data_IF_426612179129
#
_entry.id   IF_426612179129
#
_cell.length_a   1.000
_cell.length_b   1.000
_cell.length_c   1.000
_cell.angle_alpha   90.00
_cell.angle_beta   90.00
_cell.angle_gamma   90.00
#
_symmetry.space_group_name_H-M   'P 1'
#
loop_
_entity.id
_entity.type
_entity.pdbx_description
1 polymer ?
#
# COMPACT_ATOMS: atom_id res chain seq x y z
N UNK A 1 4.71 -4.63 16.92
CA UNK A 1 3.93 -2.73 17.29
C UNK A 1 3.38 -2.93 16.08
N UNK A 2 1.96 -2.84 16.47
CA UNK A 2 0.85 -2.46 15.70
C UNK A 2 0.91 -0.82 15.14
N UNK A 3 0.67 -0.58 13.84
CA UNK A 3 0.78 1.07 13.77
C UNK A 3 -0.42 0.95 12.52
N UNK A 4 -1.50 1.96 12.74
CA UNK A 4 -2.40 2.51 11.46
C UNK A 4 -2.24 4.11 11.57
N UNK A 5 -2.08 4.37 9.72
CA UNK A 5 -2.34 5.44 9.44
C UNK A 5 -3.59 5.53 9.08
N UNK A 6 -4.04 6.40 9.07
CA UNK A 6 -5.07 6.91 8.59
C UNK A 6 -5.60 8.63 7.67
N UNK A 7 -6.14 8.62 6.52
CA UNK A 7 -6.65 9.78 5.87
C UNK A 7 -7.51 9.75 5.31
N UNK A 8 -8.24 11.26 5.41
CA UNK A 8 -9.67 11.49 4.59
C UNK A 8 -9.63 12.00 3.50
N UNK A 9 -8.10 12.32 2.61
CA UNK A 9 -8.18 12.48 1.36
C UNK A 9 -8.77 11.65 0.05
N UNK A 10 -8.32 12.07 -0.86
CA UNK A 10 -9.43 11.95 -1.95
C UNK A 10 -9.62 10.19 -2.35
N UNK A 11 -8.22 9.42 -1.50
CA UNK A 11 -8.12 7.99 -1.84
C UNK A 11 -7.46 8.23 -3.43
N UNK A 12 -6.86 6.24 -3.37
CA UNK A 12 -6.27 6.33 -4.40
C UNK A 12 -6.85 6.10 -5.77
N UNK A 13 -8.05 5.84 -6.13
CA UNK A 13 -8.56 5.60 -7.11
C UNK A 13 -8.61 7.40 -7.96
N UNK A 14 -9.40 7.77 -7.21
CA UNK A 14 -9.93 9.42 -7.46
C UNK A 14 -8.71 9.75 -7.61
N UNK A 15 -7.08 9.67 -7.02
CA UNK A 15 -5.92 10.56 -7.31
C UNK A 15 -5.54 10.12 -8.54
N UNK A 16 -5.17 8.39 -9.08
CA UNK A 16 -4.95 8.27 -10.51
C UNK A 16 -6.17 9.12 -11.27
N UNK A 17 -7.36 9.03 -11.11
CA UNK A 17 -8.40 9.54 -12.26
C UNK A 17 -7.71 11.55 -12.46
N UNK A 18 -8.00 11.99 -11.27
CA UNK A 18 -7.28 13.09 -11.43
C UNK A 18 -6.41 13.67 -12.42
N UNK A 19 -5.17 12.80 -11.76
CA UNK A 19 -3.67 13.00 -12.26
C UNK A 19 -2.83 12.73 -13.40
N UNK A 20 -3.68 11.39 -13.77
CA UNK A 20 -3.40 10.32 -14.78
C UNK A 20 -4.37 10.45 -15.74
N UNK A 21 -6.15 10.98 -15.57
CA UNK A 21 -6.79 10.22 -16.28
C UNK A 21 -6.98 9.50 -16.69
N UNK A 22 -6.57 8.09 -15.74
CA UNK A 22 -7.03 6.92 -15.72
C UNK A 22 -8.46 6.41 -15.06
N UNK A 23 -9.12 5.54 -16.13
CA UNK A 23 -10.63 5.44 -15.08
C UNK A 23 -10.35 4.08 -14.96
N UNK A 24 -10.53 3.60 -13.59
CA UNK A 24 -10.12 2.30 -12.83
C UNK A 24 -10.48 1.80 -11.50
N UNK A 25 -10.63 0.81 -11.41
CA UNK A 25 -11.33 0.67 -9.93
C UNK A 25 -10.44 1.03 -8.54
N UNK A 26 -11.27 0.60 -7.34
CA UNK A 26 -10.53 0.69 -6.72
C UNK A 26 -9.35 -0.41 -6.27
N UNK A 27 -9.88 -1.75 -6.72
CA UNK A 27 -8.71 -2.41 -6.95
C UNK A 27 -7.64 -2.39 -7.68
N UNK A 28 -8.08 -1.72 -8.87
CA UNK A 28 -6.57 -1.52 -9.59
C UNK A 28 -6.13 -0.66 -9.42
N UNK A 29 -6.57 0.71 -8.63
CA UNK A 29 -5.42 1.54 -8.24
C UNK A 29 -4.82 1.21 -7.37
N UNK A 30 -5.29 0.16 -6.35
CA UNK A 30 -4.28 -0.32 -5.23
C UNK A 30 -3.25 -1.63 -5.56
N UNK A 31 -3.58 -2.12 -6.85
CA UNK A 31 -2.50 -2.79 -7.93
C UNK A 31 -1.49 -1.56 -8.71
N UNK A 32 -1.68 -0.58 -9.09
CA UNK A 32 -0.99 0.16 -9.54
C UNK A 32 -0.08 1.20 -8.41
N UNK A 33 -0.64 1.01 -7.36
CA UNK A 33 0.36 1.22 -6.02
C UNK A 33 1.16 0.70 -5.78
N UNK A 34 1.00 -1.03 -5.96
CA UNK A 34 1.76 -1.64 -5.80
C UNK A 34 2.84 -2.17 -6.46
N UNK A 35 2.36 -2.15 -8.09
CA UNK A 35 4.03 -1.86 -9.10
C UNK A 35 4.99 -0.23 -8.98
N UNK A 36 4.48 0.29 -7.68
CA UNK A 36 5.17 1.51 -7.86
C UNK A 36 5.24 2.58 -8.50
N UNK A 37 3.99 2.38 -9.00
CA UNK A 37 3.44 3.53 -9.90
C UNK A 37 2.82 4.92 -9.02
N UNK A 38 3.48 5.63 -9.31
CA UNK A 38 3.11 7.02 -8.49
C UNK A 38 1.89 8.17 -9.52
N UNK A 39 1.00 8.49 -8.87
CA UNK A 39 0.31 9.18 -9.25
C UNK A 39 1.02 11.15 -9.67
N UNK A 40 2.21 11.27 -9.04
CA UNK A 40 2.55 12.30 -9.41
C UNK A 40 3.19 12.52 -10.84
N UNK A 41 2.92 14.06 -11.06
CA UNK A 41 3.01 14.46 -12.33
C UNK A 41 5.16 14.24 -12.95
N UNK A 42 5.85 14.85 -11.76
CA UNK A 42 7.24 14.28 -12.01
C UNK A 42 7.50 13.08 -11.42
N UNK A 43 8.68 11.96 -12.19
CA UNK A 43 9.30 11.12 -11.69
C UNK A 43 10.46 11.13 -10.95
N UNK A 44 10.53 11.43 -9.81
CA UNK A 44 10.88 11.46 -8.51
C UNK A 44 11.46 9.89 -8.36
N UNK A 45 12.46 9.66 -7.46
CA UNK A 45 12.80 8.52 -6.53
C UNK A 45 11.93 8.31 -5.30
N UNK A 46 10.86 7.89 -5.24
CA UNK A 46 10.33 7.79 -4.07
C UNK A 46 10.58 6.10 -3.70
N UNK A 47 10.13 5.50 -2.60
CA UNK A 47 10.46 3.54 -2.28
C UNK A 47 8.96 3.57 -1.78
N UNK A 48 7.98 4.29 -1.35
CA UNK A 48 6.28 4.43 -1.04
C UNK A 48 6.08 3.46 -0.63
N UNK A 49 5.16 3.45 -0.76
CA UNK A 49 3.49 2.59 -0.18
C UNK A 49 4.47 1.10 -0.45
N UNK A 50 4.85 0.59 -1.54
CA UNK A 50 5.21 -0.78 -2.19
C UNK A 50 6.26 -1.32 -1.21
N UNK A 51 7.53 -0.09 -1.00
CA UNK A 51 8.91 -0.50 -0.06
C UNK A 51 8.10 -1.18 1.30
N UNK A 52 7.58 -0.12 1.73
CA UNK A 52 7.50 -0.16 4.05
C UNK A 52 6.11 -1.32 3.52
N UNK A 53 5.63 -2.27 2.51
CA UNK A 53 4.98 -3.41 2.81
C UNK A 53 5.85 -4.31 2.17
N UNK A 54 7.10 -4.08 1.64
CA UNK A 54 8.21 -5.37 1.60
C UNK A 54 9.10 -5.56 2.49
N UNK A 55 9.55 -4.40 3.38
CA UNK A 55 10.17 -4.41 4.16
C UNK A 55 9.54 -5.05 5.91
N UNK A 56 8.50 -4.74 5.68
CA UNK A 56 7.17 -5.44 6.41
C UNK A 56 6.95 -6.30 6.60
N UNK A 57 6.69 -6.85 5.18
CA UNK A 57 6.08 -8.19 5.56
C UNK A 57 7.41 -9.57 4.88
N UNK A 58 8.52 -9.24 4.02
CA UNK A 58 9.28 -9.96 3.44
C UNK A 58 10.88 -9.80 4.15
N UNK A 59 10.82 -8.18 4.89
CA UNK A 59 11.93 -8.35 5.81
C UNK A 59 12.09 -8.86 7.04
N UNK A 60 10.86 -8.54 8.06
CA UNK A 60 10.35 -8.22 8.68
C UNK A 60 9.62 -9.69 9.13
N UNK A 61 9.16 -10.39 8.34
CA UNK A 61 7.87 -11.34 8.29
C UNK A 61 6.80 -10.76 9.16
N UNK A 62 6.45 -9.02 8.99
CA UNK A 62 4.84 -8.84 9.78
C UNK A 62 3.80 -9.02 8.92
N UNK A 63 2.91 -7.94 8.69
CA UNK A 63 1.77 -7.95 7.93
C UNK A 63 1.33 -6.25 7.38
N UNK A 64 0.66 -6.35 6.47
CA UNK A 64 0.68 -4.79 6.04
C UNK A 64 -0.91 -5.29 5.39
N UNK A 65 -1.39 -3.92 5.49
CA UNK A 65 -3.03 -3.94 5.07
C UNK A 65 -2.98 -2.63 4.72
N UNK A 66 -3.78 -2.47 3.37
CA UNK A 66 -3.74 -1.17 2.62
C UNK A 66 -5.34 -0.68 2.17
N UNK A 67 -5.91 0.01 2.67
CA UNK A 67 -7.26 -0.04 2.30
C UNK A 67 -7.99 1.54 1.96
N UNK A 68 -8.62 1.60 0.41
CA UNK A 68 -8.88 2.71 -0.11
C UNK A 68 -10.07 2.75 -1.25
N UNK A 69 -10.94 2.85 -0.99
CA UNK A 69 -12.64 2.85 -1.56
C UNK A 69 -13.32 1.73 -1.32
N UNK A 70 -13.99 0.70 -2.00
CA UNK A 70 -14.19 -0.57 -1.36
C UNK A 70 -13.57 -1.69 -1.52
N UNK A 71 -12.06 -1.83 -2.15
CA UNK A 71 -10.87 -2.94 -1.73
C UNK A 71 -9.78 -2.47 -0.67
N UNK A 72 -9.35 -3.54 -0.30
CA UNK A 72 -7.92 -4.27 0.39
C UNK A 72 -7.27 -5.31 -0.05
N UNK A 73 -6.17 -4.53 0.69
CA UNK A 73 -4.90 -5.81 -0.29
C UNK A 73 -4.83 -5.76 1.36
N UNK A 74 -3.99 -7.47 1.90
CA UNK A 74 -4.03 -7.70 2.79
C UNK A 74 -2.40 -8.80 2.48
N UNK A 75 -1.28 -8.14 3.06
CA UNK A 75 -0.01 -8.46 2.68
C UNK A 75 0.64 -9.43 4.02
N UNK A 76 1.06 -10.62 3.78
CA UNK A 76 1.84 -11.59 4.80
C UNK A 76 3.13 -11.63 3.91
N UNK A 77 4.29 -12.14 4.33
CA UNK A 77 5.08 -12.34 3.98
C UNK A 77 4.87 -13.49 2.47
N UNK A 78 5.61 -13.23 1.36
CA UNK A 78 5.20 -13.94 0.58
C UNK A 78 4.16 -14.58 -0.30
N UNK A 79 2.67 -13.32 0.19
CA UNK A 79 1.33 -13.66 -0.02
C UNK A 79 0.58 -12.28 -0.10
N UNK A 80 0.13 -11.96 -0.97
CA UNK A 80 -0.90 -10.96 -0.73
C UNK A 80 -1.98 -11.61 -1.53
N UNK A 81 -3.04 -10.68 -0.90
CA UNK A 81 -4.38 -10.86 -1.04
C UNK A 81 -5.18 -9.91 -0.89
N UNK A 82 -5.84 -9.67 -2.59
CA UNK A 82 -6.61 -8.41 -2.91
C UNK A 82 -8.38 -9.24 -2.77
N UNK A 83 -9.00 -8.19 -1.96
CA UNK A 83 -10.41 -8.34 -1.87
C UNK A 83 -11.61 -6.94 -1.75
N UNK A 84 -12.48 -7.36 -2.36
CA UNK A 84 -13.31 -6.30 -2.13
C UNK A 84 -14.37 -6.16 -1.00
N UNK A 85 -14.44 -5.09 -0.47
CA UNK A 85 -15.06 -4.69 0.98
C UNK A 85 -16.26 -4.49 0.66
N UNK A 86 -17.18 -5.04 0.58
CA UNK A 86 -18.71 -5.41 0.11
C UNK A 86 -19.89 -5.11 1.04
N UNK A 87 -20.33 -3.60 0.87
CA UNK A 87 -20.70 -2.82 1.65
C UNK A 87 -20.05 -1.27 2.45
N UNK A 88 -19.08 -1.49 2.38
CA UNK A 88 -18.00 -0.93 2.88
C UNK A 88 -17.50 0.31 2.09
N UNK A 89 -17.08 1.53 2.28
CA UNK A 89 -16.37 2.68 1.28
C UNK A 89 -15.54 3.16 2.23
N UNK A 90 -14.30 3.51 1.73
CA UNK A 90 -13.13 4.80 2.53
C UNK A 90 -12.87 5.49 1.55
N UNK A 91 -13.22 6.94 2.04
CA UNK A 91 -12.85 7.77 0.56
C UNK A 91 -11.07 8.44 0.38
N UNK A 92 -10.47 8.17 1.74
CA UNK A 92 -8.72 8.18 2.04
C UNK A 92 -8.45 6.85 1.77
N UNK A 93 -6.96 6.62 2.61
CA UNK A 93 -6.45 5.45 2.61
C UNK A 93 -6.14 5.09 4.08
N UNK A 94 -6.43 3.77 4.57
CA UNK A 94 -6.00 3.21 5.56
C UNK A 94 -4.95 2.52 5.24
N UNK A 95 -3.70 2.68 6.15
CA UNK A 95 -2.54 1.60 6.16
C UNK A 95 -2.46 1.33 7.79
N UNK A 96 -2.23 0.01 7.57
CA UNK A 96 -2.05 -1.14 9.13
C UNK A 96 -0.87 -1.52 8.75
N UNK A 97 0.41 -2.05 9.83
CA UNK A 97 1.11 -2.34 9.92
C UNK A 97 1.19 -3.21 11.05
N UNK A 98 1.78 -4.54 10.86
CA UNK A 98 2.15 -5.55 12.43
C UNK A 98 3.54 -5.66 12.54
N UNK A 99 4.31 -4.73 12.80
CA UNK A 99 5.69 -4.88 12.89
C UNK A 99 6.41 -5.92 13.71
N UNK A 100 7.32 -6.60 13.45
CA UNK A 100 7.42 -7.52 14.44
C UNK A 100 8.82 -7.00 15.02
N UNK A 101 9.37 -7.06 15.83
CA UNK A 101 11.15 -6.64 16.38
C UNK A 101 11.81 -7.82 15.79
N UNK A 102 13.54 -6.63 15.65
CA UNK A 102 14.16 -7.69 14.65
C UNK A 102 15.07 -8.27 15.92
N UNK A 103 15.58 -9.94 15.45
CA UNK A 103 16.80 -9.92 16.29
C UNK A 103 17.90 -9.94 15.80
N UNK A 104 18.23 -8.78 14.30
CA UNK A 104 19.21 -8.69 14.18
C UNK A 104 18.95 -7.32 13.61
N UNK A 105 20.32 -6.56 13.27
CA UNK A 105 20.18 -5.44 12.20
C UNK A 105 19.70 -6.17 10.77
N UNK A 106 18.23 -5.11 10.07
CA UNK A 106 17.98 -5.69 8.90
C UNK A 106 18.86 -4.50 8.08
N UNK A 107 19.15 -4.94 7.21
CA UNK A 107 19.15 -4.36 5.64
C UNK A 107 18.49 -4.51 5.04
N UNK A 108 17.68 -3.32 4.59
CA UNK A 108 16.60 -2.73 3.74
C UNK A 108 16.88 -2.84 2.58
N UNK A 109 18.16 -2.57 2.24
CA UNK A 109 18.75 -2.07 0.49
C UNK A 109 18.14 -3.11 -0.18
N UNK A 110 17.71 -4.44 -0.33
CA UNK A 110 16.87 -5.20 -1.62
C UNK A 110 15.32 -5.31 -1.30
N UNK A 111 14.61 -4.51 -0.40
CA UNK A 111 14.07 -4.54 -0.64
C UNK A 111 12.95 -2.69 -1.29
N UNK A 112 13.97 -1.65 -1.68
CA UNK A 112 13.67 -0.78 -2.23
C UNK A 112 14.03 -0.57 -3.61
N UNK A 113 14.63 -1.67 -4.28
CA UNK A 113 14.31 -2.15 -5.72
C UNK A 113 12.77 -2.94 -6.55
#
# INVERSE_FOLDING_TARGET
MDICIVDRGRGLQKAYQEEKKLIISDEESIKEVMKGNSVKPNKERGYGVRTSRNVVCDGLGGQFILISGSAALISVKNRNQLVNLNGFYWPGVIIAYRIPKPHKPLDITPFLE
#
